data_IF_390305251178
#
_entry.id   IF_390305251178
#
_cell.length_a   1.000
_cell.length_b   1.000
_cell.length_c   1.000
_cell.angle_alpha   90.00
_cell.angle_beta   90.00
_cell.angle_gamma   90.00
#
_symmetry.space_group_name_H-M   'P 1'
#
loop_
_entity.id
_entity.type
_entity.pdbx_description
1 polymer ?
#
# COMPACT_ATOMS: atom_id res chain seq x y z
N UNK A 1 -16.38 8.68 -17.52
CA UNK A 1 -15.47 7.22 -17.85
C UNK A 1 -14.35 7.24 -17.32
N UNK A 2 -14.02 6.24 -16.66
CA UNK A 2 -12.63 5.73 -15.86
C UNK A 2 -11.80 5.56 -16.88
N UNK A 3 -10.90 6.35 -17.40
CA UNK A 3 -10.16 5.96 -18.84
C UNK A 3 -8.84 5.48 -18.44
N UNK A 4 -7.87 4.91 -18.97
CA UNK A 4 -6.99 3.89 -19.13
C UNK A 4 -5.80 4.52 -17.64
N UNK A 5 -5.99 5.69 -17.87
CA UNK A 5 -4.94 6.68 -16.95
C UNK A 5 -5.69 6.72 -15.20
N UNK A 6 -7.26 6.62 -15.24
CA UNK A 6 -7.49 6.67 -13.84
C UNK A 6 -7.14 5.16 -13.19
N UNK A 7 -6.96 4.01 -13.99
CA UNK A 7 -7.11 2.73 -13.46
C UNK A 7 -5.83 2.59 -13.39
N UNK A 8 -4.53 2.76 -14.50
CA UNK A 8 -3.12 3.00 -13.85
C UNK A 8 -3.06 3.95 -12.52
N UNK A 9 -3.69 5.30 -12.50
CA UNK A 9 -3.40 6.13 -11.26
C UNK A 9 -3.50 5.45 -9.80
N UNK A 10 -4.76 4.65 -10.17
CA UNK A 10 -5.28 3.93 -8.51
C UNK A 10 -4.38 2.47 -9.24
N UNK A 11 -3.98 1.92 -9.65
CA UNK A 11 -3.45 0.82 -9.66
C UNK A 11 -1.47 0.73 -9.21
N UNK A 12 -1.35 2.18 -9.66
CA UNK A 12 -0.13 2.62 -9.25
C UNK A 12 0.08 2.98 -7.94
N UNK A 13 -0.54 3.80 -7.57
CA UNK A 13 -1.09 3.70 -6.16
C UNK A 13 -0.92 2.70 -4.73
N UNK A 14 -1.58 1.76 -5.07
CA UNK A 14 -1.73 0.40 -5.12
C UNK A 14 -0.50 -0.27 -4.69
N UNK A 15 0.19 -0.65 -5.73
CA UNK A 15 1.34 -1.39 -5.83
C UNK A 15 2.34 -0.48 -5.30
N UNK A 16 2.38 0.39 -5.17
CA UNK A 16 3.82 1.21 -4.85
C UNK A 16 3.27 1.09 -2.77
N UNK A 17 2.32 1.54 -2.46
CA UNK A 17 1.94 1.31 -1.31
C UNK A 17 2.69 -0.14 -0.70
N UNK A 18 1.59 -1.00 -1.48
CA UNK A 18 2.19 -2.53 -0.78
C UNK A 18 3.40 -2.84 -1.00
N UNK A 19 4.54 -2.59 -1.97
CA UNK A 19 6.04 -2.81 -1.85
C UNK A 19 6.61 -2.21 -0.96
N UNK A 20 6.01 -0.75 -0.60
CA UNK A 20 6.69 0.12 0.39
C UNK A 20 6.63 -0.42 1.85
N UNK A 21 5.33 -1.12 2.12
CA UNK A 21 5.05 -1.67 3.30
C UNK A 21 5.51 -3.00 3.31
N UNK A 22 5.96 -3.63 2.28
CA UNK A 22 7.12 -4.89 2.30
C UNK A 22 8.51 -4.45 2.61
N UNK A 23 8.66 -3.48 2.15
CA UNK A 23 10.26 -3.03 2.41
C UNK A 23 10.33 -2.40 3.94
N UNK A 24 9.38 -1.81 4.31
CA UNK A 24 8.77 -1.43 5.61
C UNK A 24 9.54 -2.48 6.74
N UNK A 25 8.77 -3.43 6.48
CA UNK A 25 8.56 -4.26 7.14
C UNK A 25 9.71 -5.52 7.52
N UNK A 26 10.25 -5.70 5.86
CA UNK A 26 11.61 -6.77 6.39
C UNK A 26 12.81 -5.54 6.93
N UNK A 27 12.91 -4.08 6.88
CA UNK A 27 13.72 -3.51 7.72
C UNK A 27 13.43 -3.13 8.72
N UNK A 28 12.29 -3.18 9.36
CA UNK A 28 11.98 -3.30 10.75
C UNK A 28 12.32 -4.35 11.70
N UNK A 29 11.78 -5.80 11.03
CA UNK A 29 12.02 -6.99 11.33
C UNK A 29 14.00 -7.11 11.44
N UNK A 30 14.46 -6.71 10.64
CA UNK A 30 15.79 -6.96 10.09
C UNK A 30 16.62 -6.09 10.76
N UNK A 31 16.66 -4.67 10.80
CA UNK A 31 17.53 -3.63 10.91
C UNK A 31 17.28 -3.30 12.06
N UNK A 32 15.88 -3.53 12.38
CA UNK A 32 15.69 -2.50 13.95
C UNK A 32 15.39 -3.37 14.73
N UNK A 33 15.62 -4.67 14.72
CA UNK A 33 15.36 -5.68 15.31
C UNK A 33 13.70 -5.50 15.90
N UNK A 34 12.80 -5.65 14.84
CA UNK A 34 11.23 -5.11 15.15
C UNK A 34 11.29 -4.08 16.27
N UNK A 35 12.17 -2.80 16.07
CA UNK A 35 11.92 -1.25 16.90
C UNK A 35 12.74 -1.73 17.91
N UNK A 36 13.42 -3.03 18.73
CA UNK A 36 14.12 -2.73 19.32
C UNK A 36 16.00 -1.96 19.14
N UNK A 37 16.01 -1.49 17.93
CA UNK A 37 17.35 -0.61 17.61
C UNK A 37 16.72 1.01 16.86
N UNK A 38 17.40 1.95 16.81
CA UNK A 38 16.96 2.97 16.07
C UNK A 38 17.33 3.24 14.90
N UNK A 39 16.97 3.71 13.90
CA UNK A 39 17.73 3.89 12.59
C UNK A 39 18.76 4.26 12.62
N UNK A 40 19.81 3.97 12.03
CA UNK A 40 21.59 4.76 11.68
C UNK A 40 21.34 5.37 10.36
N UNK A 41 21.71 6.40 10.88
CA UNK A 41 22.23 7.48 9.67
C UNK A 41 21.21 8.72 9.58
N UNK A 42 21.66 9.81 9.62
CA UNK A 42 21.37 11.09 9.73
C UNK A 42 19.30 11.00 8.92
N UNK A 43 19.30 10.68 7.66
CA UNK A 43 18.16 10.79 6.47
C UNK A 43 17.40 9.69 6.96
N UNK A 44 18.19 8.28 7.26
CA UNK A 44 17.19 7.39 7.91
C UNK A 44 16.57 7.71 9.24
N UNK A 45 16.84 7.95 9.43
CA UNK A 45 15.98 8.54 10.90
C UNK A 45 15.22 9.95 10.72
N UNK A 46 15.13 10.52 10.00
CA UNK A 46 14.62 11.72 9.06
C UNK A 46 13.46 10.55 8.65
N UNK A 47 13.86 10.14 7.54
CA UNK A 47 12.57 8.96 6.91
C UNK A 47 11.50 8.45 7.66
N UNK A 48 12.24 8.16 8.84
CA UNK A 48 11.14 7.06 10.03
C UNK A 48 11.05 7.99 10.91
N UNK A 49 11.43 9.15 10.57
CA UNK A 49 10.30 10.42 11.62
C UNK A 49 9.20 11.24 11.12
N UNK A 50 9.32 11.29 9.67
CA UNK A 50 8.11 11.91 8.76
C UNK A 50 7.26 10.88 8.20
N UNK A 51 5.96 11.29 8.27
CA UNK A 51 4.82 10.47 7.79
C UNK A 51 4.85 10.55 6.17
N UNK A 52 5.40 9.94 5.72
CA UNK A 52 5.85 9.68 4.30
C UNK A 52 5.10 9.07 3.68
N UNK A 53 4.26 7.79 3.97
CA UNK A 53 3.54 7.30 4.06
C UNK A 53 1.72 8.18 3.84
N UNK A 54 1.45 9.34 4.71
CA UNK A 54 0.35 9.65 4.80
C UNK A 54 0.61 10.50 3.75
N UNK A 55 1.27 11.45 3.67
CA UNK A 55 2.09 12.68 2.71
C UNK A 55 1.19 11.86 1.24
N UNK A 56 2.08 10.68 1.02
CA UNK A 56 2.13 10.32 -0.48
C UNK A 56 0.22 9.67 -0.73
N UNK A 57 -0.04 9.28 0.27
CA UNK A 57 -1.44 8.98 0.02
C UNK A 57 -2.86 10.70 0.00
N UNK A 58 -2.30 10.94 0.67
CA UNK A 58 -2.71 13.03 0.64
C UNK A 58 -2.23 13.12 -1.11
N UNK A 59 -1.07 13.05 -1.58
CA UNK A 59 -1.04 13.52 -3.19
C UNK A 59 -1.28 12.80 -4.11
N UNK A 60 -1.78 11.70 -3.69
CA UNK A 60 -2.32 10.70 -4.47
C UNK A 60 -3.74 10.90 -4.77
N UNK A 61 -4.55 10.84 -3.87
CA UNK A 61 -5.85 11.34 -3.58
C UNK A 61 -6.18 12.58 -3.88
N UNK A 62 -5.31 13.18 -3.65
CA UNK A 62 -5.24 14.72 -4.04
C UNK A 62 -5.50 15.31 -5.58
N UNK A 63 -4.60 14.37 -6.46
CA UNK A 63 -4.10 14.34 -8.12
C UNK A 63 -5.65 13.61 -8.41
N UNK A 64 -6.16 12.58 -7.91
CA UNK A 64 -7.19 12.00 -8.45
C UNK A 64 -8.40 12.36 -8.16
N UNK A 65 -8.45 13.55 -7.17
CA UNK A 65 -9.85 14.33 -6.96
C UNK A 65 -10.03 15.38 -8.31
N UNK A 66 -8.84 16.19 -8.21
CA UNK A 66 -8.56 17.43 -8.88
C UNK A 66 -8.60 16.56 -10.45
N UNK A 67 -7.98 15.99 -10.61
CA UNK A 67 -8.08 14.99 -12.02
C UNK A 67 -9.63 14.75 -12.35
N UNK A 68 -10.35 14.05 -11.84
CA UNK A 68 -11.40 13.77 -12.19
C UNK A 68 -12.93 14.88 -11.76
N UNK A 69 -12.74 15.97 -11.67
CA UNK A 69 -13.55 17.34 -11.33
C UNK A 69 -13.18 18.28 -12.14
N UNK A 70 -11.77 18.24 -12.67
CA UNK A 70 -11.16 19.87 -13.69
C UNK A 70 -10.91 18.90 -15.13
N UNK A 71 -10.19 17.77 -15.07
CA UNK A 71 -10.50 17.14 -16.74
C UNK A 71 -11.02 16.44 -17.15
N UNK A 72 -11.13 16.67 -18.58
CA UNK A 72 -10.49 17.87 -19.61
C UNK A 72 -11.51 18.88 -19.37
N UNK A 73 -12.54 19.06 -18.69
CA UNK A 73 -13.19 20.39 -18.18
C UNK A 73 -13.85 20.49 -16.99
N UNK A 74 -14.06 21.65 -16.27
CA UNK A 74 -14.45 21.19 -15.05
C UNK A 74 -16.04 20.41 -15.09
N UNK A 75 -16.16 19.93 -14.44
CA UNK A 75 -17.49 19.07 -13.87
C UNK A 75 -18.19 18.88 -12.41
N UNK A 76 -18.22 20.43 -12.02
CA UNK A 76 -18.68 20.83 -10.51
C UNK A 76 -20.15 21.00 -10.37
N UNK A 77 -21.05 20.60 -11.50
CA UNK A 77 -22.13 20.81 -11.85
C UNK A 77 -22.84 19.04 -11.71
N UNK A 78 -23.62 19.34 -10.16
CA UNK A 78 -24.76 18.48 -9.54
C UNK A 78 -25.68 18.12 -10.08
N UNK A 79 -26.49 19.27 -10.37
CA UNK A 79 -28.02 19.35 -10.68
C UNK A 79 -27.87 19.15 -12.29
N UNK A 80 -28.14 18.85 -13.32
CA UNK A 80 -28.64 19.50 -14.63
C UNK A 80 -29.93 20.61 -14.66
N UNK A 81 -30.15 21.15 -15.28
CA UNK A 81 -31.56 21.71 -15.86
C UNK A 81 -32.65 21.06 -15.87
N UNK A 82 -32.72 19.82 -16.35
CA UNK A 82 -33.81 18.69 -16.00
C UNK A 82 -33.65 18.42 -14.51
N UNK A 83 -33.28 18.63 -13.51
CA UNK A 83 -33.53 18.51 -12.11
C UNK A 83 -32.40 16.76 -11.61
N UNK A 84 -31.86 16.23 -12.67
CA UNK A 84 -31.22 14.91 -12.69
C UNK A 84 -29.67 15.17 -12.30
N UNK A 85 -29.59 14.24 -11.79
CA UNK A 85 -27.51 13.98 -11.06
C UNK A 85 -26.93 14.09 -12.50
N UNK A 86 -25.49 15.08 -12.60
CA UNK A 86 -24.88 15.03 -13.62
C UNK A 86 -23.79 14.39 -13.20
N UNK A 87 -22.84 14.03 -13.70
CA UNK A 87 -21.42 13.57 -13.59
C UNK A 87 -21.24 12.65 -12.30
N UNK A 88 -22.56 11.77 -12.31
CA UNK A 88 -22.59 10.81 -10.86
C UNK A 88 -21.19 9.54 -11.13
N UNK A 89 -20.38 9.44 -12.10
CA UNK A 89 -19.49 8.73 -11.87
C UNK A 89 -18.03 9.43 -11.18
N UNK A 90 -17.83 10.59 -11.97
CA UNK A 90 -17.08 11.17 -11.30
C UNK A 90 -17.29 11.72 -9.77
N UNK A 91 -18.24 11.86 -9.17
CA UNK A 91 -18.81 12.28 -8.22
C UNK A 91 -18.47 11.01 -7.09
N UNK A 92 -18.69 9.70 -7.37
CA UNK A 92 -18.69 8.77 -7.11
C UNK A 92 -17.09 8.30 -6.66
N UNK A 93 -15.81 8.72 -8.31
CA UNK A 93 -15.07 8.32 -7.64
C UNK A 93 -14.12 9.47 -7.19
N UNK A 94 -14.64 11.04 -6.70
CA UNK A 94 -14.47 11.90 -6.26
C UNK A 94 -14.01 11.51 -4.11
N UNK A 95 -15.71 11.10 -4.12
CA UNK A 95 -16.14 10.28 -2.51
C UNK A 95 -14.75 9.29 -2.36
N UNK A 96 -14.80 8.14 -3.08
CA UNK A 96 -13.71 7.20 -3.29
C UNK A 96 -12.29 8.05 -2.80
N UNK A 97 -11.70 8.92 -3.25
CA UNK A 97 -10.35 9.69 -3.21
C UNK A 97 -10.80 10.64 -2.00
N UNK A 98 -11.30 10.80 -1.67
CA UNK A 98 -11.80 11.45 -0.35
C UNK A 98 -11.43 10.93 0.70
N UNK A 99 -12.43 9.53 0.92
CA UNK A 99 -12.04 8.90 1.75
C UNK A 99 -10.44 8.35 1.80
N UNK A 100 -9.89 8.41 1.55
CA UNK A 100 -8.34 7.76 1.27
C UNK A 100 -7.41 9.26 1.27
N UNK A 101 -8.17 10.10 1.04
CA UNK A 101 -7.54 11.08 1.35
C UNK A 101 -7.51 11.55 2.95
N UNK A 102 -8.67 11.36 3.58
CA UNK A 102 -9.03 11.27 5.11
C UNK A 102 -7.77 10.39 5.80
N UNK A 103 -7.87 9.07 5.26
CA UNK A 103 -6.64 7.49 5.84
C UNK A 103 -5.34 8.91 6.08
N UNK A 104 -4.97 9.40 4.55
CA UNK A 104 -3.81 9.33 4.56
C UNK A 104 -3.39 11.25 5.42
N UNK A 105 -4.33 11.79 5.73
CA UNK A 105 -4.92 12.51 6.92
C UNK A 105 -4.33 12.39 8.02
N UNK A 106 -5.23 11.19 8.71
CA UNK A 106 -5.04 10.51 9.62
C UNK A 106 -3.77 10.27 10.18
N UNK A 107 -3.15 9.40 9.09
CA UNK A 107 -1.23 9.12 9.46
C UNK A 107 -0.20 10.54 9.52
N UNK A 108 -0.78 11.16 8.78
CA UNK A 108 -0.19 12.89 8.93
C UNK A 108 -0.16 13.01 10.36
N UNK A 109 -1.54 13.31 10.60
CA UNK A 109 -1.94 13.74 12.03
C UNK A 109 -1.65 12.91 13.07
N UNK A 110 -1.82 12.09 13.44
CA UNK A 110 -1.16 10.27 13.81
C UNK A 110 0.51 10.60 13.94
N UNK A 111 1.36 10.78 12.87
CA UNK A 111 2.33 10.98 12.79
C UNK A 111 3.08 12.27 13.75
N UNK A 112 2.90 13.43 13.42
CA UNK A 112 2.70 14.77 13.82
C UNK A 112 2.30 15.24 14.76
N UNK A 113 1.39 15.56 14.98
CA UNK A 113 0.29 16.58 15.72
C UNK A 113 -0.54 16.22 17.06
N UNK A 114 -0.74 14.78 16.35
CA UNK A 114 -1.96 14.45 17.79
C UNK A 114 -1.64 12.97 17.68
N UNK A 115 -0.43 12.34 18.05
CA UNK A 115 -0.46 10.80 18.71
C UNK A 115 -1.52 10.26 18.56
N UNK A 116 -3.02 10.39 19.54
CA UNK A 116 -4.00 9.42 19.67
C UNK A 116 -4.91 9.31 18.45
N UNK A 117 -4.76 10.37 17.22
CA UNK A 117 -5.07 10.03 16.01
C UNK A 117 -4.44 8.54 15.37
N UNK A 118 -3.56 7.91 15.77
CA UNK A 118 -2.74 6.96 15.42
C UNK A 118 -3.70 5.64 15.52
N UNK A 119 -4.76 5.72 16.39
CA UNK A 119 -6.04 4.43 16.85
C UNK A 119 -6.47 4.55 15.81
N UNK A 120 -6.96 5.76 15.10
CA UNK A 120 -7.90 5.60 14.09
C UNK A 120 -7.93 4.98 12.84
N UNK A 121 -6.35 5.06 12.35
CA UNK A 121 -5.89 4.97 11.52
C UNK A 121 -5.86 3.53 10.17
N UNK A 122 -5.81 2.50 10.93
CA UNK A 122 -6.86 0.67 10.41
C UNK A 122 -8.00 1.41 10.44
N UNK A 123 -8.98 1.61 11.21
CA UNK A 123 -10.34 1.46 11.32
C UNK A 123 -10.29 2.45 9.66
N UNK A 124 -9.87 3.66 9.73
CA UNK A 124 -10.37 4.44 8.14
C UNK A 124 -9.53 4.06 7.30
N UNK A 125 -8.32 3.21 7.21
CA UNK A 125 -7.82 2.70 6.21
C UNK A 125 -9.02 1.39 5.85
N UNK A 126 -9.20 0.63 6.54
CA UNK A 126 -11.11 -0.42 6.03
C UNK A 126 -11.97 -0.10 5.70
N UNK A 127 -12.09 1.57 6.09
CA UNK A 127 -13.48 2.41 5.81
C UNK A 127 -13.22 2.93 3.96
N UNK A 128 -12.06 3.23 3.66
CA UNK A 128 -11.83 3.46 2.69
C UNK A 128 -11.65 2.68 1.58
N UNK A 129 -11.22 1.40 1.96
CA UNK A 129 -11.43 0.55 0.89
C UNK A 129 -12.90 -0.40 1.09
N UNK A 130 -13.81 0.10 1.91
CA UNK A 130 -14.67 -0.40 1.61
C UNK A 130 -15.76 0.49 1.00
N UNK A 131 -15.51 1.88 1.44
CA UNK A 131 -16.51 2.34 0.33
C UNK A 131 -16.18 2.59 -1.04
N UNK A 132 -14.80 2.65 -1.49
CA UNK A 132 -14.10 2.16 -2.65
C UNK A 132 -15.26 0.96 -3.40
N UNK A 133 -15.11 -0.36 -2.53
CA UNK A 133 -15.66 -1.17 -3.21
C UNK A 133 -17.29 -0.97 -3.37
N UNK A 134 -18.11 -0.20 -2.32
CA UNK A 134 -19.21 0.30 -2.53
C UNK A 134 -19.34 0.98 -3.52
N UNK A 135 -18.61 1.88 -3.81
CA UNK A 135 -19.06 2.90 -4.73
C UNK A 135 -18.89 1.92 -5.86
N UNK A 136 -17.91 1.33 -6.52
CA UNK A 136 -17.40 0.51 -7.47
C UNK A 136 -18.63 -0.79 -7.94
N UNK A 137 -19.27 -1.27 -6.71
CA UNK A 137 -20.69 -2.15 -7.20
C UNK A 137 -21.68 -1.03 -7.40
N UNK A 138 -21.76 -0.50 -7.14
CA UNK A 138 -23.13 0.91 -8.15
C UNK A 138 -22.45 1.65 -9.00
N UNK A 139 -21.45 1.59 -9.45
CA UNK A 139 -20.48 2.25 -10.57
C UNK A 139 -20.91 1.68 -12.06
N UNK A 140 -20.73 0.13 -11.81
CA UNK A 140 -20.88 -0.41 -13.31
C UNK A 140 -21.92 -0.60 -13.82
N UNK A 141 -23.09 -0.23 -13.33
CA UNK A 141 -24.74 -0.53 -13.69
C UNK A 141 -24.96 0.03 -15.12
N UNK A 142 -25.58 -0.46 -16.13
CA UNK A 142 -25.62 -0.73 -17.35
C UNK A 142 -24.05 -0.49 -18.48
N UNK A 143 -23.78 -1.27 -18.16
CA UNK A 143 -22.33 -1.44 -18.77
C UNK A 143 -22.50 -2.33 -19.07
N UNK A 144 -21.45 -3.41 -19.71
CA UNK A 144 -21.19 -4.51 -20.86
C UNK A 144 -20.97 -5.73 -19.92
N UNK A 145 -20.95 -7.00 -20.12
CA UNK A 145 -21.11 -8.18 -18.85
C UNK A 145 -19.20 -8.37 -18.81
N UNK A 146 -18.56 -8.04 -19.69
CA UNK A 146 -16.88 -7.90 -19.39
C UNK A 146 -16.00 -6.81 -18.93
N UNK A 147 -17.16 -6.24 -18.83
CA UNK A 147 -16.58 -4.82 -17.67
C UNK A 147 -17.29 -4.67 -16.33
N UNK A 148 -18.47 -5.24 -16.00
CA UNK A 148 -18.67 -5.46 -14.85
C UNK A 148 -18.21 -6.49 -14.17
N UNK A 149 -17.98 -7.51 -14.94
CA UNK A 149 -16.69 -8.26 -14.16
C UNK A 149 -15.59 -8.58 -13.87
N UNK A 150 -14.86 -7.32 -14.46
CA UNK A 150 -13.47 -6.92 -14.17
C UNK A 150 -13.69 -6.14 -13.11
N UNK A 151 -14.93 -5.39 -12.81
CA UNK A 151 -14.45 -4.59 -11.64
C UNK A 151 -15.22 -5.07 -10.06
N UNK A 152 -16.60 -6.32 -11.20
CA UNK A 152 -16.66 -7.12 -9.95
C UNK A 152 -15.72 -7.54 -8.86
N UNK A 153 -14.19 -7.79 -9.91
CA UNK A 153 -13.10 -8.37 -9.15
C UNK A 153 -12.35 -7.59 -8.55
N UNK A 154 -12.22 -6.41 -9.10
CA UNK A 154 -12.15 -5.20 -8.05
C UNK A 154 -12.81 -4.81 -6.67
N UNK A 155 -14.02 -5.15 -6.61
CA UNK A 155 -14.86 -4.98 -5.59
C UNK A 155 -14.42 -6.02 -4.36
N UNK A 156 -13.89 -7.35 -4.56
CA UNK A 156 -13.84 -8.39 -4.17
C UNK A 156 -12.32 -8.41 -3.35
N UNK A 157 -11.54 -7.29 -4.52
CA UNK A 157 -9.96 -7.49 -3.87
C UNK A 157 -10.00 -6.13 -2.77
N UNK A 158 -11.20 -5.08 -2.96
CA UNK A 158 -11.19 -4.24 -2.13
C UNK A 158 -12.11 -4.21 -0.83
N UNK A 159 -13.06 -5.31 -0.71
CA UNK A 159 -13.57 -5.86 0.45
C UNK A 159 -12.74 -6.74 1.21
N UNK A 160 -11.83 -7.55 0.44
CA UNK A 160 -11.32 -8.29 0.89
C UNK A 160 -9.77 -7.40 1.69
N UNK A 161 -9.56 -6.32 1.18
CA UNK A 161 -8.40 -5.49 2.05
C UNK A 161 -9.03 -4.99 3.12
N UNK A 162 -10.22 -4.33 2.86
CA UNK A 162 -11.38 -3.92 4.28
C UNK A 162 -11.80 -4.83 4.99
N UNK A 163 -11.57 -5.59 4.60
CA UNK A 163 -12.01 -6.63 6.02
C UNK A 163 -10.45 -7.20 6.36
N UNK A 164 -9.56 -7.23 5.97
CA UNK A 164 -8.01 -7.74 6.87
C UNK A 164 -7.82 -6.40 7.34
N UNK A 165 -7.73 -5.36 6.70
CA UNK A 165 -7.68 -4.19 7.44
C UNK A 165 -7.91 -3.89 9.01
N UNK A 166 -9.52 -4.28 8.49
CA UNK A 166 -10.35 -4.09 9.85
C UNK A 166 -9.81 -5.69 11.52
N UNK A 167 -9.89 -6.64 10.98
CA UNK A 167 -9.29 -7.76 11.52
C UNK A 167 -7.47 -7.54 12.04
N UNK A 168 -6.69 -6.93 11.09
CA UNK A 168 -5.40 -6.10 11.55
C UNK A 168 -5.41 -5.00 12.77
N UNK A 169 -7.18 -4.46 12.60
CA UNK A 169 -7.29 -3.32 13.85
C UNK A 169 -7.55 -3.87 14.96
N UNK A 170 -8.40 -5.24 14.81
CA UNK A 170 -9.13 -5.86 16.28
C UNK A 170 -7.46 -6.82 16.68
N UNK A 171 -6.93 -7.32 16.24
CA UNK A 171 -5.69 -7.98 16.63
C UNK A 171 -4.13 -7.39 16.20
N UNK A 172 -4.09 -6.00 16.65
CA UNK A 172 -2.49 -6.26 16.19
C UNK A 172 -1.22 -6.44 16.52
N UNK A 173 -1.21 -7.84 17.03
CA UNK A 173 0.04 -8.15 17.64
C UNK A 173 -0.03 -9.33 16.33
N UNK A 174 -0.82 -9.61 15.65
CA UNK A 174 -0.75 -10.56 14.29
C UNK A 174 -0.61 -10.10 13.77
N UNK A 175 0.95 -10.64 13.05
CA UNK A 175 1.47 -10.59 11.86
C UNK A 175 1.24 -10.27 10.34
N UNK A 176 0.46 -11.83 10.32
CA UNK A 176 -0.68 -12.42 9.41
C UNK A 176 -1.38 -11.64 8.86
N UNK A 177 -2.06 -10.73 9.68
CA UNK A 177 -2.93 -9.24 8.86
C UNK A 177 -2.72 -8.78 8.09
N UNK A 178 -1.39 -7.93 8.49
CA UNK A 178 -0.30 -7.38 8.01
C UNK A 178 -0.06 -8.00 6.71
N UNK A 179 0.55 -9.37 7.17
CA UNK A 179 1.30 -9.60 5.82
C UNK A 179 0.03 -9.51 4.34
N UNK A 180 -0.62 -9.90 5.17
CA UNK A 180 -2.56 -10.74 4.05
C UNK A 180 -2.85 -9.24 3.28
N UNK A 181 -2.78 -8.43 4.64
CA UNK A 181 -3.44 -6.81 3.76
C UNK A 181 -2.42 -6.03 2.72
N UNK A 182 -1.25 -6.12 2.80
CA UNK A 182 -0.01 -6.26 1.93
C UNK A 182 -0.49 -6.96 0.47
N UNK A 183 -0.16 -8.31 0.56
CA UNK A 183 -0.56 -9.27 -0.05
C UNK A 183 -2.06 -8.62 -0.89
N UNK A 184 -3.40 -8.38 -0.27
CA UNK A 184 -4.58 -7.75 -1.01
C UNK A 184 -4.39 -7.02 -1.50
N UNK A 185 -3.72 -5.73 -1.30
CA UNK A 185 -3.59 -4.38 -1.75
C UNK A 185 -2.61 -4.92 -3.14
N UNK A 186 -1.58 -5.70 -2.87
CA UNK A 186 -0.69 -5.79 -4.48
C UNK A 186 -1.50 -5.83 -5.29
N UNK A 187 -2.55 -7.14 -4.89
CA UNK A 187 -3.57 -7.90 -5.84
C UNK A 187 -4.04 -6.56 -6.23
N UNK A 188 -4.99 -5.87 -5.19
CA UNK A 188 -5.94 -4.76 -5.85
C UNK A 188 -5.51 -4.00 -6.91
N UNK A 189 -3.69 -3.81 -6.78
CA UNK A 189 -3.24 -2.48 -7.49
C UNK A 189 -2.72 -3.28 -8.71
N UNK A 190 -2.67 -3.84 -8.60
CA UNK A 190 -2.36 -5.37 -9.87
C UNK A 190 -3.41 -5.19 -10.96
N UNK A 191 -4.37 -5.44 -10.21
CA UNK A 191 -5.90 -5.64 -10.49
C UNK A 191 -6.22 -4.77 -11.36
N UNK A 192 -6.25 -3.53 -10.73
CA UNK A 192 -6.63 -2.23 -11.63
C UNK A 192 -6.30 -2.15 -13.17
N UNK A 193 -4.53 -1.89 -12.92
CA UNK A 193 -3.82 -2.61 -14.42
C UNK A 193 -4.27 -2.97 -14.99
N UNK A 194 -4.62 -4.31 -14.99
CA UNK A 194 -5.72 -5.29 -15.50
C UNK A 194 -6.71 -4.70 -16.31
N UNK A 195 -7.48 -4.02 -15.70
CA UNK A 195 -9.39 -3.82 -16.23
C UNK A 195 -8.25 -2.20 -16.83
N UNK A 196 -7.24 -1.76 -16.64
CA UNK A 196 -6.84 -0.65 -17.84
C UNK A 196 -6.72 -1.01 -18.96
N UNK A 197 -5.88 -2.45 -18.99
CA UNK A 197 -5.22 -2.65 -19.99
C UNK A 197 -6.43 -3.63 -20.87
N UNK A 198 -7.13 -4.39 -20.35
CA UNK A 198 -8.12 -4.91 -21.02
C UNK A 198 -9.31 -4.26 -21.65
N UNK A 199 -9.53 -2.93 -20.89
CA UNK A 199 -10.51 -2.45 -21.45
C UNK A 199 -10.26 -1.57 -22.58
N UNK A 200 -8.83 -0.74 -22.27
CA UNK A 200 -8.33 0.43 -23.07
C UNK A 200 -7.34 0.38 -23.82
N UNK A 201 -6.56 -0.76 -23.65
CA UNK A 201 -5.13 -1.00 -24.01
C UNK A 201 -4.91 -2.50 -24.14
N UNK A 202 -5.50 -3.38 -25.16
CA UNK A 202 -5.60 -4.48 -24.95
C UNK A 202 -4.55 -5.19 -25.62
N UNK A 203 -3.16 -6.36 -24.82
CA UNK A 203 -2.66 -7.39 -24.91
C UNK A 203 -2.68 -7.30 -26.48
N UNK A 204 -2.02 -6.85 -27.58
CA UNK A 204 -1.85 -7.38 -29.13
C UNK A 204 -2.99 -6.60 -29.82
N UNK A 205 -3.46 -5.15 -29.40
CA UNK A 205 -4.09 -4.29 -29.87
C UNK A 205 -5.41 -4.55 -30.52
N UNK A 206 -6.21 -6.18 -30.22
CA UNK A 206 -7.53 -6.39 -30.40
C UNK A 206 -8.22 -6.37 -29.47
N UNK A 207 -9.63 -5.48 -29.49
CA UNK A 207 -11.07 -5.65 -28.15
C UNK A 207 -10.80 -6.63 -28.08
N UNK A 208 -11.02 -7.27 -26.65
CA UNK A 208 -12.02 -7.85 -25.84
C UNK A 208 -13.63 -8.10 -26.29
N UNK A 209 -13.77 -9.48 -26.81
CA UNK A 209 -15.13 -9.68 -27.09
C UNK A 209 -15.99 -9.38 -25.52
N UNK A 210 -16.79 -8.17 -25.55
CA UNK A 210 -17.31 -7.88 -24.14
C UNK A 210 -18.80 -8.90 -24.05
N UNK A 211 -19.72 -9.57 -24.71
CA UNK A 211 -20.25 -10.58 -24.69
C UNK A 211 -19.53 -12.30 -24.78
N UNK A 212 -18.43 -11.94 -24.61
CA UNK A 212 -17.93 -13.68 -25.12
C UNK A 212 -17.87 -14.16 -23.30
N UNK A 213 -18.61 -15.48 -23.26
CA UNK A 213 -18.65 -15.91 -22.38
C UNK A 213 -17.06 -16.19 -22.12
N UNK A 214 -16.33 -17.03 -22.70
CA UNK A 214 -14.69 -17.13 -22.62
C UNK A 214 -14.17 -16.46 -21.95
N UNK A 215 -14.08 -14.86 -22.31
CA UNK A 215 -13.30 -13.78 -21.76
C UNK A 215 -13.79 -13.39 -20.45
N UNK A 216 -15.04 -13.86 -20.06
CA UNK A 216 -15.46 -13.57 -18.66
C UNK A 216 -14.76 -14.47 -17.35
N UNK A 217 -15.00 -15.82 -18.24
CA UNK A 217 -14.23 -16.74 -17.61
C UNK A 217 -12.83 -17.25 -17.00
N UNK A 218 -12.30 -16.65 -18.20
CA UNK A 218 -11.07 -16.36 -18.79
C UNK A 218 -10.78 -14.76 -17.57
N UNK A 219 -11.11 -14.15 -17.51
CA UNK A 219 -11.01 -12.49 -16.36
C UNK A 219 -10.74 -13.29 -14.87
N UNK A 220 -11.75 -14.07 -14.80
CA UNK A 220 -11.79 -14.61 -13.02
C UNK A 220 -10.89 -15.48 -13.26
N UNK A 221 -10.41 -16.15 -13.68
CA UNK A 221 -8.72 -16.81 -14.18
C UNK A 221 -7.94 -16.08 -13.56
N UNK A 222 -7.47 -15.03 -14.81
CA UNK A 222 -6.38 -14.02 -14.84
C UNK A 222 -6.10 -13.70 -12.85
N UNK A 223 -7.28 -13.12 -12.70
CA UNK A 223 -7.47 -13.00 -11.65
C UNK A 223 -7.32 -13.38 -10.00
N UNK A 224 -7.52 -14.70 -10.20
CA UNK A 224 -6.49 -15.38 -9.28
C UNK A 224 -5.34 -15.85 -9.30
N UNK A 225 -4.66 -15.95 -10.62
CA UNK A 225 -3.02 -16.03 -11.17
C UNK A 225 -2.46 -14.65 -10.67
N UNK A 226 -3.23 -13.43 -11.14
CA UNK A 226 -2.46 -12.58 -10.05
C UNK A 226 -2.42 -12.36 -8.58
N UNK A 227 -3.08 -13.28 -7.50
CA UNK A 227 -3.21 -13.08 -6.78
C UNK A 227 -1.48 -14.20 -6.23
N UNK A 228 -1.50 -14.80 -6.89
CA UNK A 228 -0.60 -16.16 -7.00
C UNK A 228 1.07 -15.69 -7.74
N UNK A 229 1.12 -14.72 -8.65
CA UNK A 229 2.17 -13.52 -8.89
C UNK A 229 2.60 -12.66 -7.95
N UNK A 230 1.76 -11.81 -7.24
CA UNK A 230 1.89 -11.50 -6.04
C UNK A 230 2.17 -11.49 -4.52
N UNK A 231 1.66 -12.89 -4.24
CA UNK A 231 2.35 -13.98 -3.47
C UNK A 231 3.72 -13.76 -3.57
N UNK A 232 4.62 -14.49 -5.08
CA UNK A 232 5.51 -14.41 -5.34
C UNK A 232 6.82 -13.30 -5.32
N UNK A 233 6.04 -12.22 -5.86
CA UNK A 233 6.66 -10.72 -5.85
C UNK A 233 6.94 -10.51 -4.52
N UNK A 234 5.80 -10.20 -3.45
CA UNK A 234 5.75 -10.17 -2.31
C UNK A 234 7.12 -11.02 -1.22
N UNK A 235 7.45 -11.98 -2.10
CA UNK A 235 8.00 -12.91 -1.38
C UNK A 235 9.81 -12.61 -1.84
N UNK A 236 9.66 -12.42 -2.98
CA UNK A 236 10.83 -11.76 -3.92
C UNK A 236 11.57 -10.41 -3.28
N UNK A 237 10.48 -9.23 -3.26
CA UNK A 237 10.61 -8.07 -2.45
C UNK A 237 11.24 -8.45 -1.48
N UNK A 238 10.73 -9.36 -0.17
CA UNK A 238 11.22 -9.41 1.13
C UNK A 238 12.49 -10.11 1.38
N UNK A 239 12.57 -10.99 0.38
CA UNK A 239 13.80 -11.66 0.66
C UNK A 239 15.06 -11.00 -0.17
N UNK A 240 14.75 -10.42 -1.27
CA UNK A 240 16.15 -9.47 -1.87
C UNK A 240 16.50 -8.08 -0.92
N UNK A 241 15.19 -7.61 -0.30
CA UNK A 241 15.60 -6.60 0.47
C UNK A 241 16.38 -7.61 2.24
N UNK A 242 16.01 -8.42 2.38
CA UNK A 242 16.27 -8.85 3.31
C UNK A 242 18.15 -9.18 3.32
N UNK A 243 17.82 -9.53 1.84
CA UNK A 243 19.73 -9.75 1.62
C UNK A 243 20.69 -8.63 1.48
N UNK A 244 19.53 -7.89 1.13
CA UNK A 244 20.59 -6.13 1.12
C UNK A 244 20.71 -5.68 2.28
N UNK A 245 20.10 -5.87 3.42
CA UNK A 245 20.15 -5.27 4.79
C UNK A 245 21.17 -6.27 5.29
N UNK A 246 20.98 -7.40 5.00
CA UNK A 246 22.36 -7.89 5.65
C UNK A 246 23.37 -7.73 5.45
N UNK A 247 24.02 -7.96 4.00
CA UNK A 247 25.18 -7.61 3.13
C UNK A 247 25.90 -6.37 3.51
N UNK A 248 24.56 -5.44 3.82
CA UNK A 248 24.75 -3.86 3.83
C UNK A 248 25.75 -3.68 4.87
N UNK A 249 25.75 -4.78 6.09
CA UNK A 249 26.10 -4.67 7.65
C UNK A 249 25.08 -3.74 8.58
N UNK A 250 23.78 -3.56 7.98
CA UNK A 250 22.64 -2.59 8.40
C UNK A 250 21.76 -3.52 9.02
N UNK A 251 22.05 -5.27 8.80
CA UNK A 251 21.38 -6.13 10.53
C UNK A 251 21.99 -6.03 11.24
N UNK A 252 20.65 -5.78 12.59
CA UNK A 252 20.59 -5.65 13.77
C UNK A 252 21.44 -7.30 13.94
N UNK A 253 22.64 -7.20 14.40
CA UNK A 253 23.25 -9.27 15.29
C UNK A 253 23.01 -9.37 16.77
N UNK A 254 22.07 -10.54 16.78
CA UNK A 254 21.76 -10.90 18.26
C UNK A 254 23.28 -12.41 18.32
N UNK A 255 23.78 -11.97 19.22
CA UNK A 255 25.15 -12.94 19.72
C UNK A 255 24.60 -13.31 20.83
N UNK A 256 24.61 -14.70 21.37
CA UNK A 256 24.36 -15.52 22.77
C UNK A 256 25.68 -15.70 23.32
N UNK A 257 25.84 -14.99 24.09
CA UNK A 257 27.38 -15.00 25.20
C UNK A 257 26.97 -15.47 26.50
N UNK A 258 27.19 -16.91 26.73
CA UNK A 258 27.29 -17.68 28.24
C UNK A 258 27.90 -16.51 28.93
N UNK A 259 27.27 -16.44 30.05
CA UNK A 259 27.32 -15.69 31.09
C UNK A 259 28.51 -16.71 32.33
N UNK A 260 29.18 -16.32 33.44
CA UNK A 260 29.90 -17.14 34.30
C UNK A 260 29.28 -18.25 35.11
N UNK A 261 28.10 -18.49 34.45
CA UNK A 261 27.51 -19.22 35.19
C UNK A 261 26.66 -20.27 34.62
N UNK A 262 26.85 -19.76 33.58
CA UNK A 262 26.46 -21.01 31.85
C UNK A 262 24.93 -20.20 31.58
N UNK A 263 24.49 -19.27 31.99
CA UNK A 263 23.21 -18.61 31.11
C UNK A 263 23.43 -18.03 30.25
N UNK A 264 22.04 -18.02 29.05
CA UNK A 264 22.90 -17.38 27.97
C UNK A 264 21.94 -16.20 27.90
N UNK A 265 23.19 -15.32 27.70
CA UNK A 265 22.85 -13.56 27.64
C UNK A 265 22.34 -13.41 25.82
N UNK A 266 21.15 -12.63 25.64
CA UNK A 266 21.68 -12.44 24.10
C UNK A 266 22.35 -11.01 24.51
N UNK A 267 23.57 -10.54 23.69
CA UNK A 267 24.15 -9.44 23.52
C UNK A 267 24.40 -8.72 22.15
N UNK A 268 23.74 -7.59 22.11
CA UNK A 268 23.68 -7.11 20.64
C UNK A 268 24.82 -6.42 19.95
N UNK A 269 25.55 -6.47 19.56
CA UNK A 269 26.26 -5.99 18.08
C UNK A 269 26.22 -5.23 16.97
N UNK A 270 26.05 -3.63 17.08
CA UNK A 270 25.30 -3.19 15.88
C UNK A 270 26.94 -3.26 14.91
N UNK A 271 26.57 -3.92 13.72
CA UNK A 271 27.73 -4.00 12.75
C UNK A 271 28.11 -2.18 12.37
N UNK A 272 28.92 -1.67 12.64
CA UNK A 272 29.47 -0.57 12.60
C UNK A 272 30.60 -0.86 11.56
N UNK A 273 30.14 -0.67 10.07
CA UNK A 273 30.88 -0.78 8.93
C UNK A 273 31.88 0.96 8.99
N UNK A 274 32.83 1.37 9.68
CA UNK A 274 33.65 1.84 9.50
C UNK A 274 33.82 3.39 9.71
N UNK A 275 34.39 3.78 10.55
CA UNK A 275 35.03 4.87 11.33
C UNK A 275 35.56 5.45 12.17
N UNK A 276 35.90 4.69 12.98
CA UNK A 276 36.36 4.77 14.21
C UNK A 276 38.05 5.34 13.97
N UNK A 277 38.05 6.95 13.81
CA UNK A 277 39.43 8.02 14.53
C UNK A 277 39.48 6.96 15.64
N UNK A 278 40.27 6.00 15.64
CA UNK A 278 41.02 6.15 17.37
C UNK A 278 41.89 6.78 17.66
N UNK A 279 41.70 8.34 18.27
CA UNK A 279 42.50 8.54 19.09
C UNK A 279 43.47 8.14 20.10
N UNK A 280 43.75 7.11 19.67
CA UNK A 280 44.68 6.67 21.42
C UNK A 280 45.60 7.90 21.43
N UNK A 281 45.36 8.40 22.58
CA UNK A 281 46.78 9.26 23.64
C UNK A 281 45.52 8.50 24.99
N UNK A 282 46.77 7.41 25.62
CA UNK A 282 47.20 7.39 26.80
C UNK A 282 48.62 7.86 26.66
N UNK A 283 48.70 8.44 28.51
CA UNK A 283 50.05 8.74 28.97
C UNK A 283 49.80 10.83 29.30
N UNK A 284 50.31 11.32 30.35
CA UNK A 284 50.28 10.37 31.91
C UNK A 284 50.34 11.32 32.51
N UNK A 285 50.21 11.74 33.83
CA UNK A 285 50.84 12.12 34.63
C UNK A 285 50.36 13.60 35.61
N UNK A 286 50.31 13.40 36.75
CA UNK A 286 49.56 14.65 38.20
C UNK A 286 48.20 15.10 38.27
#
# INVERSE_FOLDING_TARGET
MGVFIGHAEAGSFFIVLSLWWMVQYAYNQIALDNGKVKPQGRILRLLHRLPVEGIIIIVFATIGWVGEMDYPAPKWTMFGSDGEFKNAEEWQHVTMYTYFGIYGATKVVGGTVLPDVKYYEKPLGALAYFIEGLLFFYHTHGREHLDIQLHNCIIIASWACAFVTFLEFLRPKEKLYFQVRVLFTLWHGTWFWQVGLVLYLPPGGKEWDQESMYNIMMTTTLFTWHLLADMFILLVVYGSTSVVLKVTGRAAVKYHRMDMNGEEIEVKLLISNGSSKQDDSEEDET
#
